data_IF_349722104729
#
_entry.id   IF_349722104729
#
_cell.length_a   1.000
_cell.length_b   1.000
_cell.length_c   1.000
_cell.angle_alpha   90.00
_cell.angle_beta   90.00
_cell.angle_gamma   90.00
#
_symmetry.space_group_name_H-M   'P 1'
#
loop_
_entity.id
_entity.type
_entity.pdbx_description
1 polymer ?
#
# COMPACT_ATOMS: atom_id res chain seq x y z
N UNK A 1 -0.81 -12.41 18.35
CA UNK A 1 -0.91 -11.08 17.33
C UNK A 1 -2.05 -10.78 16.42
N UNK A 2 -2.73 -9.50 16.73
CA UNK A 2 -3.84 -9.55 15.93
C UNK A 2 -3.78 -8.45 14.28
N UNK A 3 -3.46 -9.19 13.55
CA UNK A 3 -3.42 -8.56 12.19
C UNK A 3 -4.42 -8.02 11.32
N UNK A 4 -5.78 -8.52 12.31
CA UNK A 4 -6.87 -7.66 11.11
C UNK A 4 -8.43 -7.47 12.09
N UNK A 5 -9.14 -6.71 12.31
CA UNK A 5 -10.05 -6.92 13.21
C UNK A 5 -11.17 -6.32 11.81
N UNK A 6 -12.18 -7.22 11.75
CA UNK A 6 -13.46 -6.63 11.12
C UNK A 6 -14.63 -6.85 11.87
N UNK A 7 -15.55 -5.68 11.98
CA UNK A 7 -16.59 -5.32 12.33
C UNK A 7 -17.24 -4.01 11.92
N UNK A 8 -18.54 -3.39 12.08
CA UNK A 8 -19.04 -2.01 12.63
C UNK A 8 -18.01 -1.19 13.48
N UNK A 9 -17.13 0.33 12.74
CA UNK A 9 -17.10 1.05 13.59
C UNK A 9 -18.40 1.94 14.45
N UNK A 10 -17.96 1.73 15.51
CA UNK A 10 -19.07 2.51 16.58
C UNK A 10 -18.68 3.52 16.86
N UNK A 11 -17.68 4.09 17.16
CA UNK A 11 -16.86 5.26 17.24
C UNK A 11 -16.02 5.57 16.59
N UNK A 12 -15.79 6.97 16.14
CA UNK A 12 -14.54 7.80 15.26
C UNK A 12 -14.25 9.22 15.82
N UNK A 13 -12.90 8.87 16.41
CA UNK A 13 -12.19 9.67 17.31
C UNK A 13 -10.93 10.55 16.08
N UNK A 14 -10.70 11.82 16.91
CA UNK A 14 -9.67 12.27 16.12
C UNK A 14 -8.20 11.30 15.84
N UNK A 15 -7.98 10.50 15.87
CA UNK A 15 -6.87 9.65 16.51
C UNK A 15 -6.87 8.37 16.29
N UNK A 16 -8.43 7.70 16.66
CA UNK A 16 -8.33 6.62 16.62
C UNK A 16 -10.17 5.97 16.09
N UNK A 17 -10.57 4.34 16.05
CA UNK A 17 -11.69 4.54 15.68
C UNK A 17 -12.01 3.19 17.12
N UNK A 18 -13.35 2.92 17.08
CA UNK A 18 -13.98 1.80 17.57
C UNK A 18 -14.54 0.83 17.09
N UNK A 19 -13.91 -0.42 16.62
CA UNK A 19 -14.32 -1.27 15.77
C UNK A 19 -15.30 -2.36 17.01
N UNK A 20 -16.98 -2.64 16.68
CA UNK A 20 -17.30 -3.38 17.95
C UNK A 20 -17.27 -4.96 16.64
N UNK A 21 -16.84 -5.82 17.20
CA UNK A 21 -16.72 -7.43 17.13
C UNK A 21 -17.46 -8.05 18.66
N UNK A 22 -18.72 -8.18 17.99
CA UNK A 22 -20.04 -9.44 18.99
C UNK A 22 -19.98 -8.80 20.44
N UNK A 23 -20.10 -7.17 20.50
CA UNK A 23 -20.05 -6.75 21.92
C UNK A 23 -18.82 -6.36 22.48
N UNK A 24 -17.43 -6.64 21.68
CA UNK A 24 -16.14 -5.90 21.99
C UNK A 24 -15.70 -4.77 21.41
N UNK A 25 -15.69 -3.97 21.95
CA UNK A 25 -14.93 -2.69 21.04
C UNK A 25 -13.48 -2.69 21.19
N UNK A 26 -12.97 -2.75 20.16
CA UNK A 26 -11.67 -2.66 20.12
C UNK A 26 -11.05 -0.84 19.35
N UNK A 27 -10.64 -0.46 20.51
CA UNK A 27 -9.90 0.18 20.32
C UNK A 27 -8.38 0.30 19.53
N UNK A 28 -8.51 1.18 18.20
CA UNK A 28 -7.53 0.83 17.01
C UNK A 28 -7.20 2.38 16.78
N UNK A 29 -5.75 2.86 17.14
CA UNK A 29 -5.15 4.13 16.34
C UNK A 29 -4.90 4.22 14.92
N UNK A 30 -5.01 5.37 13.99
CA UNK A 30 -5.16 5.27 12.89
C UNK A 30 -4.63 6.83 12.71
N UNK A 31 -3.69 6.62 11.12
CA UNK A 31 -3.28 7.41 10.65
C UNK A 31 -4.72 8.79 10.11
N UNK A 32 -5.31 8.69 9.59
CA UNK A 32 -6.78 8.96 9.44
C UNK A 32 -7.98 8.28 9.67
N UNK A 33 -8.67 8.59 11.11
CA UNK A 33 -9.57 7.78 11.41
C UNK A 33 -10.91 7.53 10.21
N UNK A 34 -11.04 9.26 9.67
CA UNK A 34 -12.06 9.26 9.03
C UNK A 34 -12.06 8.45 7.21
N UNK A 35 -11.30 8.26 7.23
CA UNK A 35 -11.30 7.56 5.37
C UNK A 35 -12.68 5.96 5.80
N UNK A 36 -13.07 6.00 7.47
CA UNK A 36 -13.87 4.89 7.92
C UNK A 36 -15.33 5.27 7.84
N UNK A 37 -14.78 6.29 7.94
CA UNK A 37 -16.19 6.83 8.14
C UNK A 37 -17.83 6.78 6.84
N UNK A 38 -17.07 6.59 6.03
CA UNK A 38 -17.70 6.56 4.74
C UNK A 38 -18.37 5.34 4.24
N UNK A 39 -17.96 4.35 5.16
CA UNK A 39 -18.01 3.57 4.38
C UNK A 39 -19.52 2.38 5.48
N UNK A 40 -20.21 1.89 4.48
CA UNK A 40 -21.83 1.56 5.01
C UNK A 40 -21.12 -0.50 5.61
N UNK A 41 -21.67 -1.10 6.30
CA UNK A 41 -21.28 -2.27 7.31
C UNK A 41 -20.45 -2.49 7.63
N UNK A 42 -20.03 -3.80 7.92
CA UNK A 42 -18.63 -4.18 8.42
C UNK A 42 -17.29 -3.55 7.79
N UNK A 43 -16.51 -3.15 8.20
CA UNK A 43 -15.13 -2.66 8.20
C UNK A 43 -14.05 -3.49 8.23
N UNK A 44 -13.22 -3.83 7.38
CA UNK A 44 -11.62 -4.83 7.87
C UNK A 44 -10.82 -3.54 7.76
N UNK A 45 -10.61 -3.46 9.02
CA UNK A 45 -8.58 -2.19 9.39
C UNK A 45 -8.33 -3.31 9.48
N UNK A 46 -7.02 -3.32 8.87
CA UNK A 46 -5.55 -4.21 9.10
C UNK A 46 -4.71 -3.56 10.65
N UNK A 47 -4.38 -4.36 11.14
CA UNK A 47 -3.99 -4.08 12.66
C UNK A 47 -2.32 -4.07 12.92
N UNK A 48 -1.43 -3.53 13.68
CA UNK A 48 -0.30 -3.58 13.62
C UNK A 48 -0.80 -4.44 15.60
N UNK A 49 -0.44 -5.11 16.18
CA UNK A 49 -0.43 -5.26 17.85
C UNK A 49 0.90 -4.77 18.22
N UNK A 50 0.41 -3.78 19.45
CA UNK A 50 1.67 -3.50 19.94
C UNK A 50 1.88 -3.45 21.19
N UNK A 51 2.57 -4.28 21.52
CA UNK A 51 2.63 -4.95 23.07
C UNK A 51 4.21 -4.59 24.37
N UNK A 52 4.38 -3.90 24.92
CA UNK A 52 4.98 -3.43 25.95
C UNK A 52 4.77 -3.83 27.15
N UNK A 53 5.55 -4.03 28.04
CA UNK A 53 5.17 -4.40 29.60
C UNK A 53 3.97 -3.39 30.03
N UNK A 54 4.21 -2.19 29.94
CA UNK A 54 3.27 -1.22 30.25
C UNK A 54 1.67 -0.70 29.49
N UNK A 55 1.79 -1.32 28.27
CA UNK A 55 0.30 -1.07 27.32
C UNK A 55 0.50 -2.37 25.76
N UNK A 56 -1.02 -2.28 25.69
CA UNK A 56 -1.02 -3.37 24.47
C UNK A 56 -1.80 -2.37 23.84
N UNK A 57 -1.47 -2.02 22.57
CA UNK A 57 -1.99 -0.83 21.69
C UNK A 57 -2.45 -1.23 20.25
N UNK A 58 -3.27 -1.09 19.50
CA UNK A 58 -3.67 -1.76 18.05
C UNK A 58 -3.42 -0.44 17.31
N UNK A 59 -2.83 -0.35 16.74
CA UNK A 59 -2.39 0.69 15.18
C UNK A 59 -2.97 -0.34 14.13
N UNK A 60 -4.21 0.66 13.30
CA UNK A 60 -4.70 0.07 12.23
C UNK A 60 -4.85 1.13 10.92
N UNK A 61 -5.25 0.42 9.88
CA UNK A 61 -4.62 1.23 8.74
C UNK A 61 -5.95 0.43 7.35
N UNK A 62 -6.05 1.05 6.59
CA UNK A 62 -6.99 1.07 5.69
C UNK A 62 -6.71 0.30 4.70
N UNK A 63 -5.60 -0.31 4.61
CA UNK A 63 -4.78 -0.91 3.27
C UNK A 63 -3.52 -1.89 3.77
N UNK A 64 -3.59 -2.84 3.34
CA UNK A 64 -2.22 -4.08 3.76
C UNK A 64 -0.78 -2.92 3.39
N UNK A 65 -0.77 -2.47 2.30
CA UNK A 65 0.00 -1.57 2.10
C UNK A 65 0.57 -0.12 3.31
N UNK A 66 -0.16 0.40 3.77
CA UNK A 66 -0.26 1.46 5.15
C UNK A 66 0.31 0.18 6.06
N UNK A 67 0.06 -1.00 6.68
CA UNK A 67 0.07 -1.76 7.67
C UNK A 67 1.42 -2.25 7.51
N UNK A 68 2.17 -2.33 5.98
CA UNK A 68 3.32 -2.73 6.17
C UNK A 68 4.46 -1.50 6.00
N UNK A 69 3.65 -0.80 5.34
CA UNK A 69 5.04 0.44 5.18
C UNK A 69 5.15 0.23 7.12
N UNK A 70 4.27 0.76 7.64
CA UNK A 70 4.46 1.29 9.30
C UNK A 70 4.93 0.15 9.81
N UNK A 71 5.14 -1.01 9.58
CA UNK A 71 6.20 -1.92 10.68
C UNK A 71 7.37 -1.83 10.10
N UNK A 72 7.51 -1.50 9.04
CA UNK A 72 9.14 -1.27 8.70
C UNK A 72 9.67 0.18 9.09
N UNK A 73 8.51 1.29 8.56
CA UNK A 73 9.10 2.33 9.66
C UNK A 73 9.56 2.47 10.89
N UNK A 74 8.53 1.55 11.55
CA UNK A 74 8.90 1.62 13.32
C UNK A 74 10.29 0.56 13.64
N UNK A 75 10.83 -0.16 12.56
CA UNK A 75 12.18 -0.62 12.55
C UNK A 75 13.18 0.12 12.37
N UNK A 76 12.76 1.47 11.74
CA UNK A 76 14.32 2.59 12.39
C UNK A 76 14.12 2.95 13.56
N UNK A 77 15.42 3.11 13.64
CA UNK A 77 16.06 3.26 15.02
C UNK A 77 15.85 5.07 15.31
N UNK A 78 14.59 5.30 16.17
CA UNK A 78 14.03 7.19 16.12
C UNK A 78 12.90 6.81 15.59
N UNK A 79 12.36 6.12 15.20
CA UNK A 79 10.75 5.98 14.62
C UNK A 79 9.86 5.38 15.80
N UNK A 80 9.20 5.77 16.49
CA UNK A 80 7.96 5.00 17.31
C UNK A 80 7.17 5.30 16.54
N UNK A 81 5.65 4.16 17.06
CA UNK A 81 4.58 4.13 16.43
C UNK A 81 3.75 5.51 16.12
N UNK A 82 3.99 6.09 17.18
CA UNK A 82 3.17 7.48 17.01
C UNK A 82 3.73 8.50 15.84
N UNK A 83 5.44 8.57 15.77
CA UNK A 83 5.83 9.06 14.49
C UNK A 83 5.35 8.15 13.32
N UNK A 84 5.18 7.10 13.15
CA UNK A 84 5.01 6.11 11.99
C UNK A 84 3.69 6.49 11.73
N UNK A 85 2.83 6.87 12.36
CA UNK A 85 1.19 6.88 12.26
C UNK A 85 1.39 8.37 11.21
N UNK A 86 2.29 9.58 12.06
CA UNK A 86 2.31 10.98 11.82
C UNK A 86 2.88 11.38 10.55
N UNK A 87 3.74 10.33 9.71
CA UNK A 87 4.43 9.94 8.60
C UNK A 87 3.53 9.67 7.64
N UNK A 88 2.49 8.48 8.11
CA UNK A 88 1.67 8.12 7.45
C UNK A 88 0.04 8.78 6.92
N UNK A 89 0.23 9.85 7.74
CA UNK A 89 -0.80 10.92 7.62
C UNK A 89 -0.08 12.24 6.70
N UNK A 90 1.06 11.89 6.48
CA UNK A 90 1.83 13.08 5.83
C UNK A 90 1.91 12.49 4.03
N UNK A 91 1.75 11.59 3.79
CA UNK A 91 1.77 11.32 2.30
C UNK A 91 1.20 9.95 2.16
N UNK A 92 0.78 9.26 0.89
CA UNK A 92 0.59 8.07 0.43
C UNK A 92 1.53 6.87 0.84
N UNK A 93 1.64 5.72 0.96
CA UNK A 93 2.90 4.87 0.85
C UNK A 93 3.62 4.98 -0.15
N UNK A 94 3.25 5.18 -1.39
CA UNK A 94 3.90 5.83 -2.82
C UNK A 94 4.73 6.85 -2.73
N UNK A 95 4.11 7.69 -2.13
CA UNK A 95 4.75 8.73 -2.32
C UNK A 95 5.78 8.40 -1.12
N UNK A 96 5.68 8.06 -0.41
CA UNK A 96 6.95 8.07 0.78
C UNK A 96 7.71 6.93 0.33
N UNK A 97 7.43 5.96 -0.11
CA UNK A 97 8.52 4.94 -0.64
C UNK A 97 9.06 5.61 -1.65
N UNK A 98 8.58 6.24 -3.07
CA UNK A 98 9.45 7.08 -3.71
C UNK A 98 9.99 7.88 -3.29
N UNK A 99 9.97 8.83 -2.19
CA UNK A 99 10.73 9.66 -1.18
C UNK A 99 12.00 9.29 -0.78
N UNK A 100 11.92 8.06 -0.59
CA UNK A 100 13.04 7.26 0.16
C UNK A 100 13.84 6.48 -0.94
N UNK A 101 13.45 6.06 -1.93
CA UNK A 101 14.44 5.59 -3.38
C UNK A 101 14.99 6.63 -3.88
N UNK A 102 14.57 8.05 -4.28
CA UNK A 102 14.51 9.16 -4.64
C UNK A 102 15.69 9.80 -3.44
N UNK A 103 16.19 9.80 -2.52
CA UNK A 103 16.96 10.04 -1.30
C UNK A 103 16.24 11.29 -1.20
N UNK A 104 15.19 11.93 -1.24
CA UNK A 104 14.79 13.30 -1.10
C UNK A 104 14.13 13.51 0.37
N UNK A 105 15.65 13.88 0.76
CA UNK A 105 15.47 14.97 2.56
C UNK A 105 14.66 15.93 2.71
N UNK A 106 14.47 16.80 1.70
CA UNK A 106 13.56 17.68 1.60
C UNK A 106 11.63 17.30 1.86
N UNK A 107 11.71 16.27 0.78
CA UNK A 107 10.21 16.11 1.86
C UNK A 107 9.74 15.59 2.87
N UNK A 108 11.36 14.49 3.10
CA UNK A 108 11.02 13.10 4.42
C UNK A 108 11.38 14.61 5.56
N UNK A 109 11.81 15.71 5.60
CA UNK A 109 11.69 16.81 6.45
C UNK A 109 10.52 17.17 7.52
N UNK A 110 10.09 17.10 5.92
CA UNK A 110 8.67 17.25 6.39
C UNK A 110 7.48 17.00 6.86
N UNK A 111 7.75 15.86 6.81
CA UNK A 111 6.72 15.02 7.73
C UNK A 111 7.05 15.52 9.65
N UNK A 112 5.94 14.92 10.41
CA UNK A 112 5.89 15.39 11.43
C UNK A 112 6.71 14.26 12.12
N UNK A 113 7.65 15.04 13.08
CA UNK A 113 9.06 14.30 13.77
C UNK A 113 9.86 14.15 13.33
N UNK A 114 10.43 13.83 12.28
CA UNK A 114 11.14 13.82 11.22
C UNK A 114 12.60 15.28 11.08
N UNK A 115 13.33 14.75 11.49
CA UNK A 115 14.78 15.81 11.35
C UNK A 115 15.68 15.28 10.49
N UNK A 116 16.80 15.78 10.17
CA UNK A 116 17.54 15.42 8.98
C UNK A 116 18.07 14.39 9.53
N UNK A 117 18.40 13.69 10.50
CA UNK A 117 19.09 12.57 10.59
C UNK A 117 18.31 11.35 10.86
N UNK A 118 17.29 11.90 10.86
CA UNK A 118 15.80 10.74 11.14
C UNK A 118 15.70 10.17 9.57
N UNK A 119 15.62 11.40 8.81
CA UNK A 119 15.61 11.35 7.27
C UNK A 119 16.51 10.63 6.60
N UNK A 120 17.61 10.87 6.83
CA UNK A 120 19.12 10.00 6.61
C UNK A 120 18.92 8.59 6.64
N UNK A 121 18.66 8.26 7.84
CA UNK A 121 18.24 7.00 8.32
C UNK A 121 17.41 5.99 7.82
N UNK A 122 16.24 6.94 7.57
CA UNK A 122 14.65 5.97 6.59
C UNK A 122 15.66 5.70 5.50
N UNK A 123 16.14 6.87 4.19
CA UNK A 123 16.68 6.08 3.30
C UNK A 123 17.54 5.12 3.80
N UNK A 124 18.58 5.01 4.64
CA UNK A 124 19.65 4.10 4.61
C UNK A 124 19.42 2.76 5.30
N UNK A 125 18.40 2.62 5.93
CA UNK A 125 18.03 1.91 6.86
C UNK A 125 16.70 0.69 5.56
N UNK A 126 15.89 1.44 4.93
CA UNK A 126 14.47 1.16 4.24
C UNK A 126 14.30 1.28 3.01
N UNK A 127 15.63 1.67 1.99
CA UNK A 127 15.96 1.95 0.90
C UNK A 127 15.51 0.21 0.08
N UNK A 128 16.52 -0.36 0.15
CA UNK A 128 16.74 -1.90 -0.04
C UNK A 128 15.00 -2.82 0.40
N UNK A 129 14.81 -2.78 1.48
CA UNK A 129 13.92 -3.25 2.40
C UNK A 129 12.40 -2.80 1.30
N UNK A 130 12.49 -1.56 0.64
CA UNK A 130 10.91 -1.08 -0.38
C UNK A 130 11.23 -1.80 -1.51
N UNK A 131 12.28 -2.44 -1.86
CA UNK A 131 12.36 -2.64 -2.76
C UNK A 131 11.24 -4.13 -3.11
N UNK A 132 10.38 -3.65 -4.34
CA UNK A 132 8.86 -4.07 -4.66
C UNK A 132 7.43 -4.11 -4.05
N UNK A 133 7.90 -3.14 -2.91
CA UNK A 133 6.96 -3.14 -2.16
C UNK A 133 5.75 -2.29 -2.96
N UNK A 134 4.47 -3.40 -2.78
CA UNK A 134 3.59 -3.03 -2.69
C UNK A 134 3.02 -4.03 -4.20
N UNK A 135 4.12 -4.55 -4.90
CA UNK A 135 3.89 -5.51 -5.66
C UNK A 135 3.33 -6.94 -5.58
N UNK A 136 3.96 -7.24 -4.13
CA UNK A 136 4.06 -8.94 -4.01
C UNK A 136 2.64 -8.89 -2.82
N UNK A 137 1.56 -7.92 -2.86
CA UNK A 137 -0.10 -7.90 -2.22
C UNK A 137 -0.93 -9.04 -3.57
N UNK A 138 -0.54 -8.52 -4.35
CA UNK A 138 -1.45 -9.02 -5.65
C UNK A 138 -1.14 -9.93 -5.96
N UNK A 139 0.05 -11.06 -5.79
CA UNK A 139 0.40 -12.09 -6.31
C UNK A 139 -0.45 -13.35 -5.81
N UNK A 140 -1.15 -13.12 -4.55
CA UNK A 140 -1.82 -13.60 -4.14
C UNK A 140 -3.14 -13.97 -3.62
N UNK A 141 -3.91 -13.24 -4.52
CA UNK A 141 -5.16 -13.66 -5.64
C UNK A 141 -6.38 -13.61 -4.47
N UNK A 142 -5.88 -14.19 -2.83
CA UNK A 142 -6.68 -14.02 -1.98
C UNK A 142 -7.60 -13.33 -1.47
N UNK A 143 -7.05 -11.89 -1.55
CA UNK A 143 -8.11 -10.52 -1.07
C UNK A 143 -7.72 -10.05 -2.12
N UNK A 144 -8.84 -9.61 -3.32
CA UNK A 144 -9.32 -8.90 -3.96
C UNK A 144 -10.74 -8.07 -3.55
N UNK A 145 -9.88 -6.57 -3.14
CA UNK A 145 -11.13 -5.92 -2.70
C UNK A 145 -11.92 -5.91 -3.53
N UNK A 146 -13.20 -6.04 -3.69
CA UNK A 146 -14.34 -5.62 -4.44
C UNK A 146 -14.02 -3.71 -4.61
N UNK A 147 -12.97 -3.45 -5.37
CA UNK A 147 -13.21 -1.57 -5.98
C UNK A 147 -13.49 -1.76 -6.74
N UNK A 148 -14.78 -1.61 -7.65
CA UNK A 148 -14.68 -0.77 -9.10
C UNK A 148 -14.37 0.54 -8.60
N UNK A 149 -12.71 0.42 -9.41
CA UNK A 149 -11.85 1.49 -9.62
C UNK A 149 -11.95 1.70 -10.93
N UNK A 150 -12.54 2.70 -11.79
CA UNK A 150 -12.16 2.78 -13.10
C UNK A 150 -10.90 2.99 -13.23
N UNK A 151 -10.06 2.40 -14.22
CA UNK A 151 -9.02 2.86 -14.81
C UNK A 151 -8.05 1.85 -14.94
N UNK A 152 -7.89 1.95 -16.42
CA UNK A 152 -6.83 1.82 -17.59
C UNK A 152 -5.57 1.53 -17.03
N UNK A 153 -4.80 0.99 -16.13
CA UNK A 153 -3.90 0.45 -15.71
C UNK A 153 -3.57 -1.08 -15.32
N UNK A 154 -4.37 -1.46 -14.54
CA UNK A 154 -4.22 -2.58 -13.67
C UNK A 154 -4.06 -3.97 -14.34
N UNK A 155 -4.85 -4.27 -15.13
CA UNK A 155 -4.84 -5.58 -16.23
C UNK A 155 -3.58 -5.39 -16.94
N UNK A 156 -2.95 -4.74 -17.47
CA UNK A 156 -1.78 -4.41 -18.23
C UNK A 156 -0.51 -4.93 -17.52
N UNK A 157 -0.37 -4.10 -16.18
CA UNK A 157 0.69 -3.93 -15.12
C UNK A 157 0.63 -5.57 -15.36
N UNK A 158 -0.90 -6.36 -14.73
CA UNK A 158 -0.13 -7.72 -14.70
C UNK A 158 0.03 -8.46 -15.98
N UNK A 159 -0.61 -8.47 -17.21
CA UNK A 159 -0.17 -9.16 -18.81
C UNK A 159 1.82 -8.68 -18.81
N UNK A 160 1.74 -7.33 -17.74
CA UNK A 160 3.34 -6.84 -18.22
C UNK A 160 4.43 -7.85 -17.51
N UNK A 161 4.10 -8.17 -16.54
CA UNK A 161 4.65 -9.13 -15.77
C UNK A 161 4.65 -10.25 -15.91
N UNK A 162 3.72 -10.87 -16.24
CA UNK A 162 3.49 -12.13 -17.29
C UNK A 162 4.64 -12.44 -18.57
N UNK A 163 4.36 -11.28 -19.37
CA UNK A 163 5.49 -11.15 -20.35
C UNK A 163 6.88 -10.73 -19.98
N UNK A 164 7.37 -10.45 -19.05
CA UNK A 164 8.35 -10.06 -18.35
C UNK A 164 9.11 -11.74 -18.00
N UNK A 165 7.89 -12.82 -17.59
CA UNK A 165 8.30 -13.61 -17.08
C UNK A 165 8.73 -14.91 -18.03
N UNK A 166 8.41 -14.37 -19.09
CA UNK A 166 8.28 -15.08 -20.47
C UNK A 166 9.40 -14.50 -21.45
N UNK A 167 10.45 -13.63 -20.72
CA UNK A 167 11.80 -13.39 -21.13
C UNK A 167 11.97 -11.70 -21.89
N UNK A 168 10.67 -11.59 -21.71
CA UNK A 168 10.50 -9.93 -22.49
C UNK A 168 11.31 -8.84 -22.27
N UNK A 169 11.64 -7.53 -22.55
CA UNK A 169 12.50 -6.47 -22.14
C UNK A 169 11.35 -4.93 -21.59
N UNK A 170 11.54 -4.47 -20.29
CA UNK A 170 10.71 -3.20 -20.56
C UNK A 170 10.83 -2.43 -21.80
N UNK A 171 11.68 -2.62 -22.53
CA UNK A 171 11.63 -1.84 -23.96
C UNK A 171 10.89 -2.10 -24.81
N UNK A 172 10.29 -3.02 -25.34
CA UNK A 172 9.92 -4.06 -25.78
C UNK A 172 8.06 -3.83 -25.57
N UNK A 173 8.54 -3.85 -24.37
CA UNK A 173 6.71 -3.87 -23.46
C UNK A 173 6.03 -2.49 -23.85
N UNK A 174 7.16 -1.99 -23.60
CA UNK A 174 6.76 -0.07 -23.74
C UNK A 174 6.65 0.12 -24.92
N UNK A 175 6.96 -0.45 -25.51
CA UNK A 175 6.28 -0.14 -27.32
C UNK A 175 5.61 -0.69 -28.20
N UNK A 176 5.20 -2.15 -27.53
CA UNK A 176 3.96 -2.66 -27.94
C UNK A 176 2.57 -1.55 -26.88
N UNK A 177 2.88 -1.79 -25.65
CA UNK A 177 1.66 -0.75 -25.43
C UNK A 177 1.71 0.53 -25.89
N UNK A 178 2.37 1.14 -26.18
CA UNK A 178 1.74 2.75 -26.78
C UNK A 178 1.19 2.17 -28.24
N UNK A 179 1.37 1.02 -29.10
CA UNK A 179 0.91 0.76 -30.24
C UNK A 179 -0.54 -0.14 -30.00
N UNK A 180 -0.97 -0.45 -29.10
CA UNK A 180 -1.81 -1.28 -27.92
C UNK A 180 -2.70 -0.60 -27.95
N UNK A 181 -2.91 0.47 -26.80
CA UNK A 181 -3.59 1.20 -25.92
C UNK A 181 -4.80 1.92 -26.81
N UNK A 182 -4.54 2.14 -27.72
CA UNK A 182 -5.90 2.74 -29.10
C UNK A 182 -6.34 1.22 -29.44
N UNK A 183 -6.50 -0.09 -28.98
CA UNK A 183 -7.43 -1.20 -29.26
C UNK A 183 -7.53 -1.73 -28.11
N UNK A 184 -7.33 -0.83 -26.97
CA UNK A 184 -7.78 -1.42 -25.51
C UNK A 184 -9.04 -1.52 -25.10
N UNK A 185 -9.83 -2.02 -24.83
CA UNK A 185 -11.12 -1.98 -23.93
C UNK A 185 -11.09 -1.77 -22.54
N UNK A 186 -11.92 -0.89 -21.38
CA UNK A 186 -12.05 -1.64 -20.34
C UNK A 186 -12.30 -3.19 -19.84
N UNK A 187 -12.57 -3.37 -20.85
CA UNK A 187 -12.91 -5.31 -20.41
C UNK A 187 -12.32 -5.93 -20.44
N UNK A 188 -11.11 -5.56 -21.09
CA UNK A 188 -9.94 -6.44 -21.70
C UNK A 188 -9.12 -7.11 -20.39
N UNK A 189 -9.39 -8.41 -19.67
CA UNK A 189 -8.61 -9.04 -18.90
C UNK A 189 -7.21 -8.70 -18.94
N UNK A 190 -6.06 -9.23 -18.47
CA UNK A 190 -4.91 -9.26 -18.61
C UNK A 190 -4.21 -10.54 -19.30
N UNK A 191 -5.57 -11.64 -19.42
CA UNK A 191 -5.11 -12.68 -20.39
C UNK A 191 -5.15 -12.12 -21.78
N UNK A 192 -6.10 -11.47 -22.07
CA UNK A 192 -6.39 -10.69 -23.36
C UNK A 192 -5.53 -9.90 -23.77
N UNK A 193 -4.78 -8.83 -22.40
CA UNK A 193 -3.98 -8.12 -22.72
C UNK A 193 -2.45 -8.90 -23.42
N UNK A 194 -2.12 -9.82 -22.67
CA UNK A 194 -1.14 -10.50 -22.54
C UNK A 194 -0.78 -11.46 -24.14
N UNK A 195 -2.26 -11.89 -24.44
CA UNK A 195 -2.55 -12.37 -26.25
C UNK A 195 -2.33 -11.30 -27.53
N UNK A 196 -3.01 -10.03 -27.15
CA UNK A 196 -2.59 -9.17 -27.92
C UNK A 196 -0.92 -8.90 -28.06
N UNK A 197 -0.56 -8.35 -26.88
CA UNK A 197 0.90 -8.02 -26.78
C UNK A 197 2.07 -9.22 -27.77
N UNK A 198 1.96 -10.33 -27.17
CA UNK A 198 2.43 -11.42 -27.92
C UNK A 198 2.55 -11.66 -29.18
N UNK A 199 0.96 -11.64 -29.66
CA UNK A 199 0.70 -11.41 -31.36
C UNK A 199 1.64 -10.16 -31.73
N UNK A 200 1.76 -9.15 -31.52
CA UNK A 200 2.53 -7.92 -31.63
C UNK A 200 3.65 -8.11 -31.81
N UNK A 201 3.80 -9.04 -30.96
CA UNK A 201 5.74 -9.12 -30.28
C UNK A 201 6.32 -10.17 -31.60
N UNK A 202 5.27 -10.95 -32.14
CA UNK A 202 5.59 -11.71 -33.26
C UNK A 202 5.62 -11.70 -34.33
N UNK A 203 4.71 -10.71 -34.36
CA UNK A 203 4.55 -10.10 -35.96
C UNK A 203 5.19 -8.80 -36.79
N UNK A 204 5.79 -8.38 -35.57
CA UNK A 204 6.96 -6.79 -36.39
C UNK A 204 8.39 -7.42 -35.75
#
# INVERSE_FOLDING_TARGET
>A
MIDYIKGPIVIIENDYVVVDVQGIGYQIYCPNPFIFAKQEGPVTVYTHHHVREDAMLLYGFGSREEQQLFRKLIEVSGIGPRVALGILTGGTPEQLVSAIHQENITFLTKLPGIGKKTAQRMILDLKDKLDGFGGAIYATGLFAPNVADEGDGSYWSEAREGLKALGYTDSELDKVWLRMKKDTTAEDTADVLMKKALKMLFTG
#
